data_IF_498942982637
#
_entry.id   IF_498942982637
#
_cell.length_a   1.000
_cell.length_b   1.000
_cell.length_c   1.000
_cell.angle_alpha   90.00
_cell.angle_beta   90.00
_cell.angle_gamma   90.00
#
_symmetry.space_group_name_H-M   'P 1'
#
loop_
_entity.id
_entity.type
_entity.pdbx_description
1 polymer ?
#
# COMPACT_ATOMS: atom_id res chain seq x y z
N UNK A 1 10.08 -16.55 -10.09
CA UNK A 1 10.17 -17.78 -9.73
C UNK A 1 11.67 -17.41 -8.18
N UNK A 2 12.10 -16.25 -7.69
CA UNK A 2 13.24 -16.13 -7.34
C UNK A 2 13.55 -14.98 -6.15
N UNK A 3 12.81 -14.20 -5.61
CA UNK A 3 12.93 -13.10 -4.67
C UNK A 3 12.40 -13.60 -3.42
N UNK A 4 11.46 -14.49 -3.09
CA UNK A 4 10.65 -14.96 -1.67
C UNK A 4 11.06 -16.25 -1.54
N UNK A 5 11.58 -17.53 -2.11
CA UNK A 5 11.95 -18.22 -1.83
C UNK A 5 13.25 -18.74 -0.52
N UNK A 6 13.52 -17.44 0.29
CA UNK A 6 14.12 -17.96 1.31
C UNK A 6 13.69 -18.96 2.29
N UNK A 7 14.79 -19.76 2.28
CA UNK A 7 13.81 -21.07 3.19
C UNK A 7 12.93 -20.49 4.62
N UNK A 8 11.74 -21.04 4.81
CA UNK A 8 10.88 -20.57 5.74
C UNK A 8 9.78 -19.60 5.38
N UNK A 9 9.63 -18.62 4.42
CA UNK A 9 8.88 -17.73 4.24
C UNK A 9 8.12 -17.87 3.75
N UNK A 10 6.87 -17.55 4.80
CA UNK A 10 5.40 -17.88 4.69
C UNK A 10 4.93 -17.30 3.13
N UNK A 11 4.40 -17.37 2.35
CA UNK A 11 4.29 -16.70 0.98
C UNK A 11 3.37 -17.48 0.66
N UNK A 12 1.96 -16.82 -0.61
CA UNK A 12 0.75 -17.27 -0.67
C UNK A 12 0.86 -17.20 -2.17
N UNK A 13 -0.37 -17.79 -3.68
CA UNK A 13 -0.65 -17.21 -4.40
C UNK A 13 -1.56 -16.01 -3.84
N UNK A 14 -1.78 -15.05 -5.04
CA UNK A 14 -3.13 -14.23 -4.47
C UNK A 14 -4.42 -14.90 -5.05
N UNK A 15 -5.54 -14.77 -4.40
CA UNK A 15 -6.44 -15.06 -5.03
C UNK A 15 -7.75 -13.58 -5.36
N UNK A 16 -7.69 -13.68 -6.38
CA UNK A 16 -8.58 -12.22 -7.31
C UNK A 16 -10.14 -12.78 -7.01
N UNK A 17 -10.98 -11.76 -6.57
CA UNK A 17 -12.62 -12.13 -6.67
C UNK A 17 -13.11 -10.73 -6.98
N UNK A 18 -14.29 -11.34 -7.58
CA UNK A 18 -14.91 -10.53 -8.75
C UNK A 18 -16.18 -10.05 -7.69
N UNK A 19 -16.07 -9.35 -7.09
CA UNK A 19 -16.97 -8.46 -5.61
C UNK A 19 -17.37 -7.06 -6.15
N UNK A 20 -18.66 -7.07 -5.89
CA UNK A 20 -19.22 -5.58 -6.41
C UNK A 20 -18.75 -4.27 -5.63
N UNK A 21 -18.42 -4.89 -4.18
CA UNK A 21 -17.47 -3.73 -3.61
C UNK A 21 -16.01 -4.34 -3.77
N UNK A 22 -15.52 -3.25 -3.67
CA UNK A 22 -13.88 -3.44 -3.92
C UNK A 22 -13.04 -4.09 -2.20
N UNK A 23 -12.21 -4.98 -2.45
CA UNK A 23 -11.91 -5.42 -0.69
C UNK A 23 -9.98 -5.38 -1.13
N UNK A 24 -9.41 -5.44 -0.07
CA UNK A 24 -8.23 -6.43 0.26
C UNK A 24 -8.08 -7.03 1.44
N UNK A 25 -7.77 -8.31 1.60
CA UNK A 25 -7.68 -8.89 2.65
C UNK A 25 -6.12 -9.29 2.65
N UNK A 26 -5.67 -9.33 3.64
CA UNK A 26 -4.03 -9.45 3.82
C UNK A 26 -3.77 -10.55 4.75
N UNK A 27 -3.46 -11.85 5.46
CA UNK A 27 -3.30 -12.30 6.46
C UNK A 27 -1.75 -12.94 6.41
N UNK A 28 -1.08 -12.14 8.00
CA UNK A 28 0.15 -12.45 8.30
C UNK A 28 1.02 -11.91 7.43
N UNK A 29 0.93 -10.55 6.75
CA UNK A 29 1.88 -10.34 6.13
C UNK A 29 3.11 -9.68 5.94
N UNK A 30 3.89 -9.47 4.86
CA UNK A 30 5.50 -8.82 5.94
C UNK A 30 5.60 -7.72 4.08
N UNK A 31 6.47 -7.04 4.78
CA UNK A 31 7.13 -5.69 3.65
C UNK A 31 8.05 -6.58 2.68
N UNK A 32 7.50 -6.80 1.15
CA UNK A 32 8.39 -7.23 0.40
C UNK A 32 9.92 -6.87 0.62
N UNK A 33 10.38 -5.53 0.69
CA UNK A 33 11.48 -5.17 0.44
C UNK A 33 12.47 -4.95 1.68
N UNK A 34 11.49 -5.31 3.21
CA UNK A 34 12.50 -5.37 4.14
C UNK A 34 12.85 -6.91 4.71
N UNK A 35 12.24 -7.60 3.97
CA UNK A 35 12.49 -9.52 4.20
C UNK A 35 14.05 -9.33 4.45
N UNK A 36 14.45 -8.74 3.32
CA UNK A 36 16.26 -9.19 3.67
C UNK A 36 17.03 -8.26 4.15
N UNK A 37 16.58 -7.80 4.85
CA UNK A 37 17.01 -6.42 6.14
C UNK A 37 17.29 -6.75 7.34
N UNK A 38 15.72 -7.58 7.55
CA UNK A 38 14.93 -7.60 9.16
C UNK A 38 14.75 -8.98 9.06
N UNK A 39 15.68 -9.90 10.06
CA UNK A 39 15.36 -11.13 10.16
C UNK A 39 13.81 -11.42 10.79
N UNK A 40 13.71 -10.17 11.62
CA UNK A 40 12.61 -10.17 13.05
C UNK A 40 11.45 -9.56 12.58
N UNK A 41 10.72 -9.48 11.21
CA UNK A 41 10.14 -8.56 10.88
C UNK A 41 8.88 -9.28 10.98
N UNK A 42 7.92 -8.27 12.00
CA UNK A 42 6.48 -8.73 12.28
C UNK A 42 5.44 -8.36 11.41
N UNK A 43 4.63 -9.50 11.03
CA UNK A 43 3.25 -9.79 9.90
C UNK A 43 2.73 -9.11 10.53
N UNK A 44 1.79 -8.36 9.66
CA UNK A 44 0.82 -7.41 9.77
C UNK A 44 -0.72 -8.49 8.65
N UNK A 45 -1.63 -7.93 9.46
CA UNK A 45 -3.24 -8.36 9.01
C UNK A 45 -3.46 -6.89 8.93
N UNK A 46 -4.11 -6.85 7.32
CA UNK A 46 -4.36 -6.13 6.32
C UNK A 46 -6.12 -6.56 6.28
N UNK A 47 -7.14 -5.62 6.22
CA UNK A 47 -8.28 -6.00 5.93
C UNK A 47 -8.85 -4.20 5.26
N UNK A 48 -9.47 -4.45 4.35
CA UNK A 48 -9.63 -3.61 3.65
C UNK A 48 -11.21 -3.51 3.15
N UNK A 49 -12.28 -3.39 3.97
CA UNK A 49 -13.55 -3.50 3.16
C UNK A 49 -14.39 -2.29 3.19
N UNK A 50 -14.07 -1.10 3.51
CA UNK A 50 -14.53 0.14 3.79
C UNK A 50 -13.93 1.13 2.66
N UNK A 51 -14.93 2.51 1.90
CA UNK A 51 -13.83 2.95 1.65
C UNK A 51 -12.70 3.87 1.85
N UNK A 52 -12.59 3.90 3.02
CA UNK A 52 -11.43 4.34 3.93
C UNK A 52 -10.89 3.84 4.96
N UNK A 53 -9.62 3.62 5.16
CA UNK A 53 -9.28 3.06 6.34
C UNK A 53 -8.58 4.41 6.97
N UNK A 54 -8.25 4.30 8.10
CA UNK A 54 -7.43 5.58 9.47
C UNK A 54 -6.75 4.70 9.61
N UNK A 55 -5.14 5.10 9.82
CA UNK A 55 -3.96 4.76 10.45
C UNK A 55 -3.80 5.55 10.83
N UNK A 56 -3.93 5.76 12.61
CA UNK A 56 -3.29 6.57 13.70
C UNK A 56 -2.06 5.79 14.45
N UNK A 57 -1.48 6.63 15.06
CA UNK A 57 -0.32 6.07 16.20
C UNK A 57 0.57 6.54 16.33
N UNK A 58 1.95 6.37 16.92
CA UNK A 58 3.06 7.37 17.12
C UNK A 58 4.08 7.22 15.63
N UNK A 59 4.72 8.72 15.93
CA UNK A 59 5.73 8.46 14.94
C UNK A 59 6.82 7.40 15.05
N UNK A 60 6.96 6.88 13.88
CA UNK A 60 8.31 5.51 14.15
C UNK A 60 7.43 4.45 14.34
N UNK A 61 6.27 4.26 14.55
CA UNK A 61 4.95 3.13 14.99
C UNK A 61 5.02 2.40 13.76
N UNK A 62 5.88 2.23 12.64
CA UNK A 62 5.62 1.41 11.17
C UNK A 62 4.31 1.40 10.22
N UNK A 63 3.60 2.41 10.25
CA UNK A 63 2.01 3.27 9.60
C UNK A 63 2.34 3.25 8.29
N UNK A 64 3.43 4.21 7.59
CA UNK A 64 4.11 4.43 6.20
C UNK A 64 4.51 3.45 5.75
N UNK A 65 5.15 2.19 7.00
CA UNK A 65 5.93 0.79 6.10
C UNK A 65 4.75 -0.14 5.65
N UNK A 66 3.84 -0.20 6.70
CA UNK A 66 2.29 -0.89 6.42
C UNK A 66 2.00 -0.19 5.23
N UNK A 67 1.60 0.94 4.82
CA UNK A 67 1.18 1.78 3.94
C UNK A 67 1.84 1.22 2.79
N UNK A 68 2.96 1.09 2.70
CA UNK A 68 4.03 0.84 1.58
C UNK A 68 3.76 -0.85 1.04
N UNK A 69 3.89 -1.37 2.43
CA UNK A 69 3.65 -2.87 2.36
C UNK A 69 2.36 -3.24 1.58
N UNK A 70 1.65 -2.55 1.84
CA UNK A 70 0.44 -2.64 0.86
C UNK A 70 0.24 -2.71 -0.62
N UNK A 71 0.32 -1.42 -0.86
CA UNK A 71 0.97 -0.92 -2.31
C UNK A 71 1.74 -2.21 -2.71
N UNK A 72 2.99 -2.45 -2.14
CA UNK A 72 3.68 -3.26 -2.83
C UNK A 72 3.72 -4.74 -3.25
N UNK A 73 2.40 -5.15 -2.26
CA UNK A 73 2.03 -6.85 -2.17
C UNK A 73 0.79 -6.63 -3.48
N UNK A 74 -0.16 -5.75 -3.56
CA UNK A 74 -0.81 -5.38 -4.22
C UNK A 74 -0.53 -5.66 -6.33
N UNK A 75 0.74 -4.90 -6.04
CA UNK A 75 1.09 -4.74 -7.20
C UNK A 75 1.85 -5.97 -7.40
N UNK A 76 2.65 -6.67 -6.90
CA UNK A 76 2.83 -8.25 -7.23
C UNK A 76 1.83 -8.87 -7.51
N UNK A 77 0.96 -8.89 -6.93
CA UNK A 77 -0.28 -9.76 -6.38
C UNK A 77 -0.82 -9.62 -8.44
N UNK A 78 -1.28 -8.18 -8.79
CA UNK A 78 -0.97 -8.37 -9.82
C UNK A 78 -0.44 -8.28 -11.46
N UNK A 79 1.06 -8.74 -11.02
CA UNK A 79 2.32 -9.16 -11.96
C UNK A 79 1.89 -11.00 -11.77
N UNK A 80 1.01 -11.34 -11.22
CA UNK A 80 1.12 -12.89 -10.99
C UNK A 80 2.45 -13.55 -10.07
N UNK A 81 2.84 -12.69 -9.21
CA UNK A 81 3.89 -13.35 -8.38
C UNK A 81 3.19 -14.00 -6.99
N UNK A 82 4.32 -14.85 -6.12
CA UNK A 82 3.90 -15.09 -5.48
C UNK A 82 4.30 -13.72 -4.08
N UNK A 83 3.03 -13.58 -2.79
CA UNK A 83 3.19 -12.51 -1.96
C UNK A 83 4.07 -13.38 -0.72
N UNK A 84 4.39 -12.23 0.29
CA UNK A 84 4.88 -12.56 1.66
C UNK A 84 3.75 -12.49 2.22
N UNK A 85 2.61 -13.22 2.00
CA UNK A 85 1.88 -13.37 3.48
C UNK A 85 1.68 -14.67 3.38
N UNK A 86 0.79 -14.99 4.68
CA UNK A 86 0.09 -16.41 4.39
C UNK A 86 -1.12 -16.77 3.49
N UNK A 87 -2.19 -15.51 3.65
CA UNK A 87 -3.02 -15.33 2.60
C UNK A 87 -3.33 -14.16 2.07
N UNK A 88 -3.52 -13.94 1.05
CA UNK A 88 -3.96 -12.80 0.20
C UNK A 88 -4.62 -12.71 -0.83
N UNK A 89 -6.01 -12.26 -1.18
CA UNK A 89 -7.74 -12.17 -1.32
C UNK A 89 -7.62 -10.60 -1.80
N UNK A 90 -8.10 -10.25 -2.96
CA UNK A 90 -8.16 -9.14 -3.48
C UNK A 90 -9.40 -9.12 -4.63
N UNK A 91 -9.73 -7.75 -4.39
CA UNK A 91 -10.31 -7.39 -6.00
C UNK A 91 -9.62 -6.80 -6.56
N UNK A 92 -9.53 -6.97 -7.89
CA UNK A 92 -8.31 -6.17 -9.08
C UNK A 92 -8.19 -4.71 -8.45
N UNK A 93 -7.11 -4.45 -8.81
CA UNK A 93 -7.01 -2.97 -8.17
C UNK A 93 -6.70 -2.04 -9.45
N UNK A 94 -7.61 -1.10 -10.10
CA UNK A 94 -7.32 -0.69 -11.59
C UNK A 94 -5.70 0.48 -11.58
N UNK A 95 -5.44 1.25 -10.15
CA UNK A 95 -4.97 2.29 -10.25
C UNK A 95 -4.45 2.33 -8.73
N UNK A 96 -3.35 2.92 -8.33
CA UNK A 96 -2.84 3.11 -7.27
C UNK A 96 -2.31 4.63 -7.15
N UNK A 97 -2.30 5.19 -6.27
CA UNK A 97 -2.21 6.48 -6.17
C UNK A 97 -1.65 6.19 -4.93
N UNK A 98 -0.35 7.41 -4.73
CA UNK A 98 0.24 7.60 -3.35
C UNK A 98 1.16 8.83 -3.66
N UNK A 99 0.38 8.97 -1.79
CA UNK A 99 1.40 10.52 -1.60
C UNK A 99 1.87 10.09 -0.14
N UNK A 100 3.25 9.41 -0.08
CA UNK A 100 3.60 8.92 0.96
C UNK A 100 4.83 9.77 1.68
N UNK A 101 5.01 10.89 1.99
CA UNK A 101 5.66 12.04 2.39
C UNK A 101 6.37 12.79 1.62
N UNK A 102 6.94 14.11 1.51
CA UNK A 102 7.59 14.97 1.06
C UNK A 102 8.63 14.55 0.38
N UNK A 103 8.84 14.32 -0.92
CA UNK A 103 9.73 14.96 -1.94
C UNK A 103 9.56 16.45 -2.06
N UNK A 104 10.37 17.13 -1.37
CA UNK A 104 10.54 18.56 -1.17
C UNK A 104 10.42 18.75 -2.60
N UNK A 105 9.98 19.53 -3.59
CA UNK A 105 10.08 19.98 -4.86
C UNK A 105 10.13 21.95 -4.58
N UNK A 106 11.36 21.91 -3.89
CA UNK A 106 11.93 23.48 -3.29
C UNK A 106 11.86 24.05 -5.11
N UNK A 107 11.59 23.56 -6.47
CA UNK A 107 11.72 24.13 -7.49
C UNK A 107 10.79 24.29 -7.77
N UNK A 108 10.21 26.05 -8.26
CA UNK A 108 8.64 26.10 -8.80
C UNK A 108 7.97 27.15 -8.22
N UNK A 109 8.26 27.66 -7.11
CA UNK A 109 7.70 29.23 -7.01
C UNK A 109 6.46 29.35 -5.97
N UNK A 110 5.88 28.22 -6.01
CA UNK A 110 4.01 27.68 -5.99
C UNK A 110 4.15 27.04 -4.26
N UNK A 111 3.31 27.57 -3.69
CA UNK A 111 2.92 27.00 -2.18
C UNK A 111 3.03 25.67 -1.81
N UNK A 112 3.69 24.93 -0.88
CA UNK A 112 3.46 23.60 -0.88
C UNK A 112 1.78 23.10 -1.01
N UNK A 113 1.37 23.76 0.07
CA UNK A 113 0.12 23.76 -0.26
C UNK A 113 -0.63 23.84 -1.22
N UNK A 114 -0.61 24.51 -2.27
CA UNK A 114 -0.89 24.78 -3.59
C UNK A 114 -0.56 23.59 -4.66
N UNK A 115 0.49 22.95 -4.13
CA UNK A 115 0.88 21.51 -5.13
C UNK A 115 0.37 19.94 -4.29
N UNK A 116 -0.08 20.31 -2.89
CA UNK A 116 -0.67 19.60 -2.05
C UNK A 116 -2.06 19.21 -2.81
N UNK A 117 -2.80 20.19 -2.68
CA UNK A 117 -4.41 20.25 -3.27
C UNK A 117 -4.39 19.99 -4.71
N UNK A 118 -3.22 20.64 -5.49
CA UNK A 118 -3.43 20.00 -6.69
C UNK A 118 -2.91 18.17 -7.00
N UNK A 119 -2.56 17.75 -5.98
CA UNK A 119 -1.82 16.37 -6.32
C UNK A 119 -3.39 16.11 -5.42
N UNK A 120 -3.69 16.19 -4.58
CA UNK A 120 -5.13 15.94 -4.06
C UNK A 120 -6.21 15.22 -5.06
N UNK A 121 -6.95 16.89 -5.68
CA UNK A 121 -7.33 17.13 -7.20
C UNK A 121 -7.18 15.94 -7.77
N UNK A 122 -5.91 15.85 -8.50
CA UNK A 122 -5.60 14.76 -9.81
C UNK A 122 -6.17 13.32 -8.77
N UNK A 123 -6.03 13.00 -7.60
CA UNK A 123 -6.39 12.16 -6.73
C UNK A 123 -7.83 11.76 -7.03
N UNK A 124 -8.57 12.87 -6.77
CA UNK A 124 -10.06 12.55 -6.48
C UNK A 124 -10.61 12.80 -8.39
N UNK A 125 -9.93 13.42 -8.72
CA UNK A 125 -10.53 13.51 -10.84
C UNK A 125 -10.30 12.01 -11.19
N UNK A 126 -9.31 11.00 -10.70
CA UNK A 126 -8.96 10.37 -11.74
C UNK A 126 -9.66 9.04 -10.66
N UNK A 127 -9.60 8.70 -9.18
CA UNK A 127 -9.79 7.77 -8.65
C UNK A 127 -10.98 7.26 -9.41
N UNK A 128 -11.76 5.86 -9.30
CA UNK A 128 -12.45 5.33 -9.46
C UNK A 128 -12.89 3.88 -7.83
N UNK A 129 -13.63 3.52 -8.00
CA UNK A 129 -14.16 2.69 -6.89
C UNK A 129 -13.11 1.92 -6.89
N UNK A 130 -12.34 1.08 -7.60
CA UNK A 130 -11.58 -0.20 -7.65
C UNK A 130 -10.12 0.28 -7.58
N UNK A 131 -10.04 1.97 -7.33
CA UNK A 131 -8.71 2.16 -7.16
C UNK A 131 -7.84 2.67 -5.65
N UNK A 132 -6.82 2.07 -5.57
CA UNK A 132 -6.33 1.99 -4.06
C UNK A 132 -5.58 3.25 -3.90
N UNK A 133 -6.12 4.54 -3.36
CA UNK A 133 -5.34 5.43 -2.32
C UNK A 133 -4.29 5.37 -1.76
N UNK A 134 -3.23 5.85 -1.10
CA UNK A 134 -2.60 5.36 -0.27
C UNK A 134 -1.76 6.83 0.37
N UNK A 135 -2.46 7.60 1.18
CA UNK A 135 -2.15 8.73 1.96
C UNK A 135 -0.82 9.03 2.85
N UNK A 136 -0.15 9.74 3.20
CA UNK A 136 0.30 9.43 4.19
C UNK A 136 0.31 11.08 4.64
N UNK A 137 0.36 11.46 5.82
CA UNK A 137 0.71 13.09 6.17
C UNK A 137 -0.36 14.33 5.41
N UNK A 138 -0.89 14.43 5.12
CA UNK A 138 -1.91 15.30 4.65
C UNK A 138 -2.21 16.84 6.26
N UNK A 139 -1.86 18.18 5.11
CA UNK A 139 -2.34 18.90 5.83
C UNK A 139 -1.13 19.26 7.34
N UNK A 140 -0.57 18.76 7.33
CA UNK A 140 1.01 19.14 8.12
C UNK A 140 1.49 20.19 7.93
N UNK A 141 1.56 20.92 6.88
CA UNK A 141 2.30 22.04 6.48
C UNK A 141 1.40 23.26 6.25
#
# INVERSE_FOLDING_TARGET
>A
RTFLQQKGSVVCLPKFSHSETPFVNLVESRNPSLLKYCENFIANDIKIESELLLLTGPNMGGKSTLMRQLGLIVIMAQMGAYVPAKECTLTPVDRIFTRLGAFDRIVEGESTFFVELSETAVVLKHSTKHSLVLIDELGIH
#
